data_IF_156196732398
#
_entry.id   IF_156196732398
#
_cell.length_a   1.000
_cell.length_b   1.000
_cell.length_c   1.000
_cell.angle_alpha   90.00
_cell.angle_beta   90.00
_cell.angle_gamma   90.00
#
_symmetry.space_group_name_H-M   'P 1'
#
loop_
_entity.id
_entity.type
_entity.pdbx_description
1 polymer ?
#
# COMPACT_ATOMS: atom_id res chain seq x y z
N UNK A 1 4.74 11.64 -9.65
CA UNK A 1 4.77 10.81 -8.28
C UNK A 1 3.58 9.67 -8.45
N UNK A 2 3.98 8.58 -8.81
CA UNK A 2 2.72 7.42 -8.63
C UNK A 2 2.22 7.59 -6.63
N UNK A 3 0.89 7.83 -7.26
CA UNK A 3 0.06 8.44 -5.88
C UNK A 3 -0.04 7.37 -4.93
N UNK A 4 0.24 5.79 -5.73
CA UNK A 4 -0.22 4.33 -5.35
C UNK A 4 1.38 4.35 -4.98
N UNK A 5 2.38 4.91 -4.41
CA UNK A 5 3.52 4.40 -3.65
C UNK A 5 3.59 5.30 -2.88
N UNK A 6 2.68 6.79 -2.33
CA UNK A 6 2.25 6.92 -1.31
C UNK A 6 1.59 6.41 0.08
N UNK A 7 1.73 6.10 1.26
CA UNK A 7 0.95 5.55 2.34
C UNK A 7 -0.01 6.80 2.78
N UNK A 8 -0.94 7.03 1.68
CA UNK A 8 -2.04 7.95 1.95
C UNK A 8 -3.06 7.77 2.47
N UNK A 9 -3.29 6.67 3.29
CA UNK A 9 -4.29 6.00 3.92
C UNK A 9 -3.83 6.10 5.46
N UNK A 10 -2.66 5.92 5.99
CA UNK A 10 -1.89 6.76 6.62
C UNK A 10 -2.28 7.64 7.48
N UNK A 11 -2.12 8.85 6.15
CA UNK A 11 -2.32 10.30 6.31
C UNK A 11 -3.56 10.74 6.39
N UNK A 12 -4.89 10.08 6.08
CA UNK A 12 -6.30 10.21 5.56
C UNK A 12 -6.71 9.80 7.01
N UNK A 13 -6.45 8.18 7.82
CA UNK A 13 -6.58 7.93 9.02
C UNK A 13 -6.30 8.41 9.61
N UNK A 14 -5.20 9.27 10.19
CA UNK A 14 -4.55 10.31 11.34
C UNK A 14 -5.32 11.62 10.98
N UNK A 15 -5.43 11.99 9.89
CA UNK A 15 -6.45 12.98 9.80
C UNK A 15 -7.76 12.89 9.98
N UNK A 16 -8.29 11.79 9.99
CA UNK A 16 -9.82 11.62 10.75
C UNK A 16 -9.87 11.66 12.08
N UNK A 17 -8.66 10.86 12.69
CA UNK A 17 -8.61 10.96 14.10
C UNK A 17 -8.52 12.34 14.67
N UNK A 18 -7.56 13.11 13.71
CA UNK A 18 -7.41 14.52 14.26
C UNK A 18 -8.63 15.00 14.22
N UNK A 19 -9.14 15.17 13.85
CA UNK A 19 -10.44 15.36 12.92
C UNK A 19 -11.48 15.47 14.39
N UNK A 20 -11.40 14.10 14.56
CA UNK A 20 -12.65 13.61 15.52
C UNK A 20 -12.12 14.22 16.42
N UNK A 21 -11.17 14.04 17.38
CA UNK A 21 -10.68 14.55 18.89
C UNK A 21 -11.08 16.09 18.80
N UNK A 22 -10.72 17.19 17.48
CA UNK A 22 -10.53 18.49 17.53
C UNK A 22 -12.56 18.67 17.38
N UNK A 23 -13.17 17.68 16.93
CA UNK A 23 -15.06 18.06 17.25
C UNK A 23 -15.67 17.53 18.56
N UNK A 24 -14.82 16.75 18.90
CA UNK A 24 -15.17 16.34 20.30
C UNK A 24 -14.81 17.53 21.56
N UNK A 25 -13.60 18.42 20.79
CA UNK A 25 -13.37 19.28 21.66
C UNK A 25 -13.90 20.57 21.33
N UNK A 26 -14.33 20.62 20.35
CA UNK A 26 -15.59 22.17 19.87
C UNK A 26 -16.78 21.99 20.23
N UNK A 27 -16.70 21.13 20.76
CA UNK A 27 -18.60 19.92 21.09
C UNK A 27 -18.45 21.14 22.58
N UNK A 28 -17.20 20.31 23.22
CA UNK A 28 -17.37 20.38 24.60
C UNK A 28 -16.75 22.00 24.96
N UNK A 29 -16.26 22.65 23.75
CA UNK A 29 -16.87 23.90 24.03
C UNK A 29 -17.19 24.73 24.18
N UNK A 30 -18.29 24.47 23.46
CA UNK A 30 -19.88 24.87 23.00
C UNK A 30 -20.54 25.10 24.23
N UNK A 31 -20.14 23.24 24.65
CA UNK A 31 -21.37 23.07 25.83
C UNK A 31 -20.97 24.01 27.85
N UNK A 32 -19.47 25.26 27.86
CA UNK A 32 -18.93 25.64 28.48
C UNK A 32 -19.85 26.89 28.94
N UNK A 33 -20.33 26.77 30.25
CA UNK A 33 -20.80 27.70 30.66
C UNK A 33 -21.05 29.44 30.40
N UNK A 34 -19.52 29.91 30.15
CA UNK A 34 -19.23 30.50 29.68
C UNK A 34 -17.84 30.81 28.64
N UNK A 35 -18.28 30.70 27.82
CA UNK A 35 -17.24 30.19 26.11
C UNK A 35 -16.96 32.18 26.11
N UNK A 36 -15.40 32.09 26.43
CA UNK A 36 -14.67 33.14 26.12
C UNK A 36 -14.09 33.92 25.02
N UNK A 37 -13.91 33.19 24.17
CA UNK A 37 -13.44 33.14 23.17
C UNK A 37 -13.74 32.03 21.76
N UNK A 38 -13.98 32.31 20.70
CA UNK A 38 -14.15 31.40 20.04
C UNK A 38 -12.54 30.89 19.62
N UNK A 39 -12.49 29.49 19.09
CA UNK A 39 -11.59 28.31 19.62
C UNK A 39 -10.70 28.36 17.45
N UNK A 40 -10.31 29.24 17.08
CA UNK A 40 -9.72 29.16 15.99
C UNK A 40 -8.98 28.48 15.52
N UNK A 41 -8.08 28.24 16.55
CA UNK A 41 -6.91 27.13 16.68
C UNK A 41 -7.57 25.62 16.32
N UNK A 42 -8.60 25.49 16.84
CA UNK A 42 -9.33 24.26 16.29
C UNK A 42 -9.88 23.58 14.80
N UNK A 43 -10.60 25.52 14.77
CA UNK A 43 -11.40 25.27 13.20
C UNK A 43 -10.57 24.98 12.78
N UNK A 44 -9.13 25.98 12.52
CA UNK A 44 -8.36 25.60 11.20
C UNK A 44 -7.40 24.48 11.56
N UNK A 45 -7.33 23.37 12.53
CA UNK A 45 -6.72 22.27 11.84
C UNK A 45 -7.93 21.33 11.78
N UNK A 46 -9.23 21.32 12.03
CA UNK A 46 -9.88 20.92 11.72
C UNK A 46 -10.45 20.90 9.92
N UNK A 47 -10.35 22.09 9.54
CA UNK A 47 -10.34 22.90 8.20
C UNK A 47 -9.02 21.93 7.32
N UNK A 48 -8.02 22.01 7.63
CA UNK A 48 -7.10 21.46 7.21
C UNK A 48 -7.25 19.70 7.22
N UNK A 49 -7.63 19.23 8.24
CA UNK A 49 -7.61 17.57 8.55
C UNK A 49 -8.39 17.15 7.28
N UNK A 50 -9.68 18.32 6.89
CA UNK A 50 -11.09 18.28 5.84
C UNK A 50 -10.31 18.47 5.01
N UNK A 51 -9.48 18.69 4.82
CA UNK A 51 -8.84 19.25 3.46
C UNK A 51 -7.76 17.83 3.00
N UNK A 52 -7.62 17.59 3.73
CA UNK A 52 -6.64 16.18 3.34
C UNK A 52 -7.65 14.98 3.18
N UNK A 53 -8.68 15.33 3.69
CA UNK A 53 -9.28 13.74 3.39
C UNK A 53 -10.13 14.04 1.93
N UNK A 54 -10.55 15.34 1.53
CA UNK A 54 -11.35 15.83 0.48
C UNK A 54 -10.01 15.51 -0.56
N UNK A 55 -8.99 15.88 -0.61
CA UNK A 55 -7.92 16.33 -1.63
C UNK A 55 -7.75 14.37 -1.84
N UNK A 56 -7.68 13.61 -0.58
CA UNK A 56 -7.67 11.89 -0.60
C UNK A 56 -9.06 11.78 -1.79
N UNK A 57 -9.85 11.85 -1.41
CA UNK A 57 -11.31 11.72 -1.95
C UNK A 57 -11.58 12.30 -3.85
N UNK A 58 -10.76 13.76 -3.67
CA UNK A 58 -10.85 13.90 -5.17
C UNK A 58 -9.16 13.74 -6.11
N UNK A 59 -8.26 12.82 -5.56
CA UNK A 59 -7.23 12.56 -6.19
C UNK A 59 -6.81 11.28 -6.43
N UNK A 60 -7.72 10.56 -5.30
CA UNK A 60 -6.86 9.08 -5.19
C UNK A 60 -8.37 8.37 -6.35
N UNK A 61 -7.63 7.35 -7.18
CA UNK A 61 -9.22 6.73 -8.16
C UNK A 61 -9.41 5.35 -6.82
N UNK A 62 -11.16 5.31 -6.97
CA UNK A 62 -11.60 4.35 -5.87
C UNK A 62 -11.11 4.20 -4.61
N UNK A 63 -10.81 5.93 -4.11
CA UNK A 63 -10.80 6.34 -2.21
C UNK A 63 -11.09 5.19 -1.55
N UNK A 64 -12.69 5.54 -1.56
CA UNK A 64 -13.60 4.60 -0.48
C UNK A 64 -13.38 3.08 -0.79
N UNK A 65 -13.56 2.65 -1.81
CA UNK A 65 -13.18 1.46 -2.18
C UNK A 65 -11.67 1.02 -1.48
N UNK A 66 -10.42 1.78 -1.98
CA UNK A 66 -9.61 1.40 -1.63
C UNK A 66 -9.10 1.52 -0.03
N UNK A 67 -9.63 2.58 0.47
CA UNK A 67 -9.70 3.07 2.00
C UNK A 67 -10.67 1.81 2.77
N UNK A 68 -11.29 1.49 2.67
CA UNK A 68 -12.20 0.65 3.03
C UNK A 68 -11.28 -1.09 3.20
N UNK A 69 -11.27 -1.16 2.05
CA UNK A 69 -9.73 -2.73 1.92
C UNK A 69 -8.91 -2.19 2.46
N UNK A 70 -8.09 -1.01 2.79
CA UNK A 70 -7.12 -1.03 3.38
C UNK A 70 -7.35 -1.37 5.63
N UNK A 71 -8.86 -1.09 5.77
CA UNK A 71 -9.32 -1.05 7.06
C UNK A 71 -9.67 -2.58 7.08
N UNK A 72 -10.47 -2.89 6.24
CA UNK A 72 -11.06 -4.92 6.83
C UNK A 72 -10.17 -5.97 6.19
N UNK A 73 -8.97 -5.38 5.02
CA UNK A 73 -8.56 -6.66 4.96
C UNK A 73 -6.90 -6.23 5.26
N UNK A 74 -6.09 -7.90 5.36
CA UNK A 74 -5.17 -7.99 5.39
C UNK A 74 -4.14 -8.19 4.59
N UNK A 75 -4.59 -8.91 3.58
CA UNK A 75 -3.64 -9.06 2.39
C UNK A 75 -4.12 -8.93 0.90
N UNK A 76 -3.37 -8.86 0.31
CA UNK A 76 -3.66 -8.68 -1.50
C UNK A 76 -2.98 -9.80 -2.27
N UNK A 77 -3.52 -9.75 -3.29
CA UNK A 77 -3.00 -10.98 -4.68
C UNK A 77 -3.17 -10.42 -5.67
N UNK A 78 -2.05 -10.57 -6.48
CA UNK A 78 -2.68 -10.10 -8.26
C UNK A 78 -3.60 -11.27 -8.76
N UNK A 79 -4.19 -11.26 -9.52
CA UNK A 79 -6.04 -11.65 -10.41
C UNK A 79 -5.77 -10.90 -11.45
N UNK A 80 -6.18 -12.42 -12.64
CA UNK A 80 -6.63 -11.74 -13.97
C UNK A 80 -7.94 -10.82 -13.81
N UNK A 81 -8.78 -11.21 -12.68
CA UNK A 81 -10.12 -10.31 -11.96
C UNK A 81 -9.82 -9.41 -11.16
N UNK A 82 -8.96 -8.40 -10.81
CA UNK A 82 -8.73 -8.03 -9.75
C UNK A 82 -9.42 -7.21 -9.20
N UNK A 83 -9.52 -6.51 -7.56
CA UNK A 83 -10.98 -5.62 -7.51
C UNK A 83 -10.19 -4.18 -7.51
N UNK A 84 -8.92 -3.95 -7.85
CA UNK A 84 -7.78 -2.97 -8.16
C UNK A 84 -7.29 -3.09 -9.05
N UNK A 85 -6.79 -2.28 -10.12
CA UNK A 85 -6.22 -2.52 -11.22
C UNK A 85 -4.57 -2.57 -10.91
N UNK A 86 -4.50 -1.96 -9.92
CA UNK A 86 -2.76 -2.12 -9.91
C UNK A 86 -2.42 -3.47 -9.04
N UNK A 87 -3.74 -4.64 -8.70
CA UNK A 87 -3.49 -5.99 -8.64
C UNK A 87 -3.78 -6.90 -9.54
N UNK A 88 -3.53 -6.30 -11.29
CA UNK A 88 -3.93 -6.66 -12.25
C UNK A 88 -2.68 -7.94 -12.26
N UNK A 89 -2.67 -9.18 -12.80
CA UNK A 89 -1.92 -10.04 -12.65
C UNK A 89 -0.97 -9.71 -14.32
N UNK A 90 0.65 -9.66 -13.52
CA UNK A 90 1.42 -9.34 -14.48
C UNK A 90 1.87 -9.97 -15.39
N UNK A 91 2.12 -9.49 -16.70
CA UNK A 91 2.85 -10.21 -17.65
C UNK A 91 4.07 -9.95 -18.48
N UNK A 92 5.41 -10.12 -18.33
CA UNK A 92 6.64 -9.88 -18.90
C UNK A 92 7.01 -10.38 -20.23
N UNK A 93 6.83 -9.49 -21.22
CA UNK A 93 7.62 -10.16 -22.56
C UNK A 93 9.43 -10.54 -22.89
N UNK A 94 10.06 -11.21 -21.31
CA UNK A 94 11.20 -11.65 -20.87
C UNK A 94 11.05 -13.03 -20.17
N UNK A 95 11.68 -13.84 -20.50
CA UNK A 95 11.90 -15.37 -19.61
C UNK A 95 11.69 -15.73 -18.48
N UNK A 96 11.38 -16.37 -17.74
CA UNK A 96 11.15 -16.60 -16.31
C UNK A 96 12.62 -16.69 -15.57
N UNK A 97 13.97 -17.07 -15.61
CA UNK A 97 14.72 -17.11 -15.42
C UNK A 97 14.96 -15.13 -15.33
N UNK A 98 15.04 -14.50 -16.49
CA UNK A 98 15.33 -12.90 -16.64
C UNK A 98 14.22 -12.32 -15.74
N UNK A 99 13.32 -12.87 -15.07
CA UNK A 99 12.36 -11.86 -14.41
C UNK A 99 12.60 -12.08 -13.01
N UNK A 100 13.16 -13.50 -12.83
CA UNK A 100 13.34 -13.92 -11.55
C UNK A 100 14.33 -13.24 -10.59
N UNK A 101 15.63 -13.22 -11.63
CA UNK A 101 16.75 -12.89 -11.72
C UNK A 101 16.56 -11.13 -11.14
N UNK A 102 16.11 -10.54 -11.96
CA UNK A 102 15.55 -9.32 -11.77
C UNK A 102 14.96 -9.04 -10.62
N UNK A 103 13.78 -10.03 -10.22
CA UNK A 103 13.44 -9.60 -8.80
C UNK A 103 13.96 -10.06 -7.69
N UNK A 104 14.85 -11.21 -7.56
CA UNK A 104 15.33 -10.81 -6.73
C UNK A 104 16.74 -9.47 -6.21
N UNK A 105 17.12 -8.78 -7.76
CA UNK A 105 18.01 -7.68 -7.39
C UNK A 105 16.64 -6.72 -7.02
N UNK A 106 15.73 -6.50 -7.40
CA UNK A 106 14.79 -5.52 -7.48
C UNK A 106 14.18 -5.57 -5.43
N UNK A 107 14.22 -6.88 -4.75
CA UNK A 107 14.39 -7.26 -3.52
C UNK A 107 15.11 -6.43 -2.93
N UNK A 108 16.59 -6.94 -3.01
CA UNK A 108 17.43 -6.59 -2.66
C UNK A 108 17.93 -5.21 -2.54
N UNK A 109 17.68 -4.42 -3.10
CA UNK A 109 18.05 -2.93 -3.29
C UNK A 109 16.60 -2.04 -2.82
N UNK A 110 15.68 -2.63 -2.13
CA UNK A 110 14.80 -2.49 -1.43
C UNK A 110 14.83 -2.11 0.03
N UNK A 111 14.92 -0.84 0.52
CA UNK A 111 15.28 -0.77 2.12
C UNK A 111 14.15 -1.58 2.37
N UNK A 112 14.18 -2.28 3.81
CA UNK A 112 13.18 -2.98 4.98
C UNK A 112 12.56 -4.33 4.17
N UNK A 113 13.43 -4.33 3.18
CA UNK A 113 12.92 -5.93 2.41
C UNK A 113 14.13 -7.24 2.51
N UNK A 114 13.69 -8.04 2.89
CA UNK A 114 14.68 -9.49 3.35
C UNK A 114 13.90 -10.49 2.44
N UNK A 115 14.92 -11.18 1.46
CA UNK A 115 14.24 -12.36 1.28
C UNK A 115 14.65 -13.07 2.16
N UNK A 116 13.47 -14.16 2.76
CA UNK A 116 13.58 -14.76 3.42
C UNK A 116 13.93 -16.49 2.92
N UNK A 117 12.80 -16.93 1.78
CA UNK A 117 13.21 -18.09 1.33
C UNK A 117 13.51 -17.53 -0.14
N UNK A 118 14.21 -18.33 -1.14
CA UNK A 118 14.40 -18.85 -2.18
C UNK A 118 14.37 -20.20 -2.82
N UNK A 119 13.72 -20.39 -3.36
CA UNK A 119 13.37 -22.00 -3.83
C UNK A 119 13.50 -21.81 -5.32
N UNK A 120 14.63 -22.19 -5.84
CA UNK A 120 15.11 -22.05 -7.28
C UNK A 120 14.27 -23.02 -8.16
N UNK A 121 14.23 -24.10 -7.54
CA UNK A 121 13.83 -25.25 -8.75
C UNK A 121 12.14 -24.83 -8.54
N UNK A 122 11.23 -24.42 -7.89
CA UNK A 122 10.11 -23.51 -7.90
C UNK A 122 10.40 -22.51 -8.66
N UNK A 123 10.77 -21.53 -8.56
CA UNK A 123 11.13 -20.33 -8.70
C UNK A 123 10.14 -19.55 -7.77
N UNK A 124 10.30 -19.84 -6.84
CA UNK A 124 9.25 -18.79 -5.84
C UNK A 124 9.88 -18.40 -4.78
N UNK A 125 9.38 -17.11 -4.63
CA UNK A 125 10.44 -16.57 -3.61
C UNK A 125 9.73 -15.61 -2.49
N UNK A 126 10.18 -16.04 -1.50
CA UNK A 126 9.00 -15.65 0.12
C UNK A 126 10.09 -14.05 0.73
N UNK A 127 9.56 -13.34 0.83
CA UNK A 127 10.13 -12.04 1.50
C UNK A 127 9.80 -11.41 2.59
N UNK A 128 10.17 -10.98 3.51
CA UNK A 128 9.61 -10.01 4.49
C UNK A 128 9.64 -8.72 4.46
N UNK A 129 8.70 -7.86 4.67
CA UNK A 129 8.63 -6.33 4.50
C UNK A 129 8.28 -5.99 5.91
N UNK A 130 9.52 -4.99 6.11
CA UNK A 130 9.06 -4.32 7.57
C UNK A 130 9.52 -3.08 7.59
N UNK A 131 8.43 -2.59 8.21
CA UNK A 131 8.16 -0.79 7.72
C UNK A 131 7.53 -0.24 9.15
N UNK A 132 7.88 1.06 9.41
CA UNK A 132 7.41 1.32 10.49
C UNK A 132 8.94 1.25 11.52
N UNK A 133 10.08 1.03 11.05
CA UNK A 133 11.10 0.81 12.19
C UNK A 133 11.16 -1.00 12.33
N UNK A 134 10.24 -1.90 12.00
CA UNK A 134 10.16 -3.23 12.51
C UNK A 134 8.73 -2.99 12.71
N UNK A 135 8.04 -1.85 13.43
CA UNK A 135 6.84 -2.33 14.07
C UNK A 135 5.67 -3.28 13.15
N UNK A 136 5.51 -2.93 12.26
CA UNK A 136 4.60 -3.89 11.22
C UNK A 136 5.63 -4.82 10.35
N UNK A 137 5.42 -5.94 10.04
CA UNK A 137 5.94 -6.75 9.29
C UNK A 137 4.95 -7.72 8.42
N UNK A 138 4.79 -7.57 6.66
CA UNK A 138 4.16 -8.11 6.48
C UNK A 138 5.29 -9.23 5.50
N UNK A 139 4.54 -10.42 4.57
CA UNK A 139 5.30 -11.48 4.14
C UNK A 139 4.56 -11.58 2.66
N UNK A 140 5.24 -11.34 1.74
CA UNK A 140 5.31 -11.47 0.50
C UNK A 140 5.68 -12.71 -0.74
N UNK A 141 5.00 -13.31 -1.13
CA UNK A 141 4.90 -14.57 -1.62
C UNK A 141 5.08 -14.39 -3.35
N UNK A 142 6.15 -14.53 -4.33
CA UNK A 142 5.77 -14.64 -5.56
C UNK A 142 6.07 -16.05 -6.40
N UNK A 143 5.97 -16.13 -7.23
CA UNK A 143 5.84 -17.35 -8.31
C UNK A 143 5.59 -16.88 -9.65
N UNK A 144 6.51 -17.60 -10.46
CA UNK A 144 6.65 -16.94 -11.66
C UNK A 144 6.51 -18.13 -12.36
N UNK A 145 5.56 -17.95 -13.64
CA UNK A 145 5.06 -18.78 -14.32
C UNK A 145 5.39 -18.94 -16.07
N UNK A 146 6.34 -19.78 -16.61
CA UNK A 146 6.69 -19.90 -17.66
C UNK A 146 5.44 -20.24 -18.77
N UNK A 147 4.82 -18.70 -19.54
CA UNK A 147 4.28 -18.81 -20.34
C UNK A 147 4.97 -18.96 -21.93
N UNK A 148 5.36 -19.74 -22.31
CA UNK A 148 5.81 -19.60 -23.26
C UNK A 148 7.15 -18.21 -23.62
N UNK A 149 6.31 -17.56 -24.54
CA UNK A 149 7.42 -16.09 -24.52
C UNK A 149 7.41 -15.10 -23.64
N UNK A 150 6.33 -15.68 -22.71
CA UNK A 150 6.16 -14.10 -21.36
C UNK A 150 6.01 -14.95 -20.17
N UNK A 151 6.45 -14.26 -19.20
CA UNK A 151 6.55 -15.01 -17.78
C UNK A 151 5.23 -13.87 -17.23
N UNK A 152 4.78 -14.93 -16.30
CA UNK A 152 3.19 -14.96 -15.28
C UNK A 152 3.82 -14.48 -14.37
N UNK A 153 3.82 -13.31 -13.26
CA UNK A 153 4.26 -13.17 -11.72
C UNK A 153 3.13 -13.30 -10.79
N UNK A 154 2.46 -14.34 -10.37
CA UNK A 154 1.84 -14.34 -9.31
C UNK A 154 2.04 -14.25 -7.36
N UNK A 155 1.47 -13.27 -7.40
CA UNK A 155 1.91 -12.22 -5.92
C UNK A 155 1.06 -12.08 -4.98
N UNK A 156 1.34 -12.83 -3.91
CA UNK A 156 0.12 -12.26 -2.70
C UNK A 156 1.24 -12.08 -1.36
N UNK A 157 0.46 -10.66 -0.97
CA UNK A 157 1.55 -10.20 0.26
C UNK A 157 0.30 -9.95 1.23
N UNK A 158 0.70 -10.37 2.64
CA UNK A 158 -0.38 -10.63 3.63
C UNK A 158 0.24 -9.80 4.92
N UNK A 159 -0.45 -9.37 5.90
CA UNK A 159 0.51 -9.11 7.24
C UNK A 159 0.26 -10.09 7.69
N UNK A 160 1.10 -10.34 8.39
CA UNK A 160 2.09 -11.25 9.73
C UNK A 160 1.22 -10.87 11.17
N UNK A 161 1.63 -9.58 11.38
CA UNK A 161 0.68 -8.98 12.56
C UNK A 161 0.07 -7.77 12.20
N UNK A 162 -0.78 -8.07 12.85
CA UNK A 162 -1.87 -6.92 12.70
C UNK A 162 -3.09 -7.68 12.03
N UNK A 163 -4.51 -6.74 12.51
CA UNK A 163 -6.00 -6.88 11.95
C UNK A 163 -6.13 -6.13 10.60
N UNK A 164 -4.91 -4.98 10.45
CA UNK A 164 -4.87 -3.89 9.13
C UNK A 164 -4.19 -3.57 8.66
N UNK A 165 -4.29 -3.18 7.62
CA UNK A 165 -2.91 -3.54 6.67
C UNK A 165 -2.66 -1.80 6.23
N UNK A 166 -3.60 -1.40 6.40
CA UNK A 166 -3.64 0.28 5.75
C UNK A 166 -3.05 0.39 4.08
N UNK A 167 -3.45 -0.51 3.63
CA UNK A 167 -2.91 -0.69 2.33
C UNK A 167 -1.85 -0.67 1.67
N UNK A 168 -1.09 -1.72 2.99
CA UNK A 168 0.86 -2.14 2.39
C UNK A 168 0.41 -2.73 2.08
N UNK A 169 -0.16 -3.88 2.03
CA UNK A 169 -0.15 -5.22 1.01
C UNK A 169 -0.11 -4.78 0.19
N UNK A 170 -0.81 -3.74 -0.89
CA UNK A 170 -1.61 -3.72 -1.92
C UNK A 170 -0.27 -2.19 -2.71
N UNK A 171 0.26 -1.72 -2.08
CA UNK A 171 1.43 -0.33 -2.04
C UNK A 171 2.78 -1.19 -2.78
N UNK A 172 2.96 -2.33 -1.35
CA UNK A 172 4.32 -3.34 -1.75
C UNK A 172 4.34 -4.28 -2.85
N UNK A 173 3.37 -4.73 -3.22
CA UNK A 173 2.71 -5.49 -4.65
C UNK A 173 2.87 -4.44 -5.83
N UNK A 174 2.51 -3.18 -6.06
CA UNK A 174 2.51 -2.01 -6.54
C UNK A 174 3.75 -1.61 -7.03
N UNK A 175 4.96 -1.63 -5.53
CA UNK A 175 6.60 -1.28 -5.58
C UNK A 175 6.81 -2.04 -6.61
N UNK A 176 7.02 -3.58 -6.11
CA UNK A 176 7.95 -4.00 -6.74
C UNK A 176 7.60 -4.32 -8.15
N UNK A 177 6.18 -4.25 -8.66
CA UNK A 177 6.15 -4.26 -10.10
C UNK A 177 6.96 -3.33 -10.88
N UNK A 178 6.63 -1.91 -10.23
CA UNK A 178 6.95 -1.09 -10.71
C UNK A 178 8.66 -0.97 -10.75
N UNK A 179 9.20 -1.50 -9.74
CA UNK A 179 10.87 -1.30 -9.53
C UNK A 179 11.27 -2.73 -10.45
N UNK A 180 10.27 -3.38 -10.85
CA UNK A 180 10.78 -4.42 -11.86
C UNK A 180 10.49 -4.13 -13.71
N UNK A 181 9.88 -3.47 -13.41
CA UNK A 181 9.59 -2.62 -14.86
C UNK A 181 10.86 -1.82 -15.38
N UNK A 182 11.02 -0.40 -14.56
CA UNK A 182 12.49 0.00 -14.29
C UNK A 182 13.42 -1.01 -14.40
N UNK A 183 13.83 -2.17 -13.56
CA UNK A 183 14.71 -3.10 -13.95
C UNK A 183 14.77 -3.85 -15.42
N UNK A 184 13.78 -4.10 -15.42
CA UNK A 184 13.63 -5.02 -16.70
C UNK A 184 13.87 -4.10 -18.91
N UNK A 185 13.40 -2.54 -18.14
CA UNK A 185 13.53 -1.87 -19.49
C UNK A 185 11.97 -1.98 -20.06
N UNK A 186 10.83 -2.88 -19.66
CA UNK A 186 9.96 -3.30 -20.06
C UNK A 186 8.81 -2.83 -19.26
N UNK A 187 7.24 -2.44 -20.02
CA UNK A 187 6.41 -2.46 -18.88
C UNK A 187 5.32 -3.73 -19.28
N UNK A 188 4.77 -3.97 -18.23
CA UNK A 188 3.78 -5.35 -17.36
C UNK A 188 3.12 -4.82 -18.91
N UNK A 189 2.12 -6.53 -19.48
CA UNK A 189 0.85 -6.30 -20.11
C UNK A 189 0.21 -6.80 -19.18
#
# INVERSE_FOLDING_TARGET
>A
MDKELLPWELFVAAAIIVAMITVFSLVRWVFQARPKRLPMKRIIVFVLCFGVVLYAYRFVDNFPAKFRAGINANAARTSDTPQFEELRTPYFARSRDEVFEATVRTITAQSGWQLTSRADSEQSLQVEISTMLGILTDQMRISFIDEGNRTRIDIQSQALKGSVDFGSNRRHIFQLLKALELQLGVARE
#
